data_IF_607001507469
#
_entry.id   IF_607001507469
#
_cell.length_a   1.000
_cell.length_b   1.000
_cell.length_c   1.000
_cell.angle_alpha   90.00
_cell.angle_beta   90.00
_cell.angle_gamma   90.00
#
_symmetry.space_group_name_H-M   'P 1'
#
loop_
_entity.id
_entity.type
_entity.pdbx_description
1 polymer ?
#
# COMPACT_ATOMS: atom_id res chain seq x y z
N UNK A 1 -2.19 15.45 -16.74
CA UNK A 1 -3.66 14.95 -16.81
C UNK A 1 -3.51 13.72 -17.40
N UNK A 2 -4.14 12.46 -16.15
CA UNK A 2 -4.32 11.67 -16.37
C UNK A 2 -5.24 11.04 -17.66
N UNK A 3 -4.86 9.76 -18.06
CA UNK A 3 -5.81 9.19 -19.17
C UNK A 3 -7.15 9.38 -18.41
N UNK A 4 -7.42 8.54 -17.24
CA UNK A 4 -8.85 8.82 -16.71
C UNK A 4 -9.30 9.66 -16.26
N UNK A 5 -8.91 11.11 -16.03
CA UNK A 5 -9.40 12.26 -15.71
C UNK A 5 -10.10 13.01 -16.60
N UNK A 6 -9.22 12.64 -18.13
CA UNK A 6 -10.03 13.20 -19.36
C UNK A 6 -10.84 12.13 -20.05
N UNK A 7 -11.79 11.14 -19.43
CA UNK A 7 -12.69 10.42 -20.07
C UNK A 7 -13.64 10.97 -19.03
N UNK A 8 -13.35 11.03 -17.72
CA UNK A 8 -14.47 11.78 -17.37
C UNK A 8 -14.59 12.67 -17.29
N UNK A 9 -13.81 13.44 -17.55
CA UNK A 9 -14.03 14.84 -17.36
C UNK A 9 -14.81 14.92 -18.91
N UNK A 10 -14.84 14.21 -20.04
CA UNK A 10 -15.90 14.54 -20.82
C UNK A 10 -17.32 13.82 -20.84
N UNK A 11 -17.26 12.71 -20.00
CA UNK A 11 -18.82 11.87 -19.40
C UNK A 11 -19.36 13.17 -18.67
N UNK A 12 -18.64 14.07 -17.62
CA UNK A 12 -19.28 15.15 -17.04
C UNK A 12 -20.08 16.81 -18.22
N UNK A 13 -19.04 16.70 -18.92
CA UNK A 13 -19.34 17.79 -19.83
C UNK A 13 -20.82 16.92 -21.09
N UNK A 14 -20.50 15.94 -21.52
CA UNK A 14 -21.78 15.30 -22.43
C UNK A 14 -22.97 15.31 -21.66
N UNK A 15 -22.94 14.73 -19.94
CA UNK A 15 -23.87 15.02 -18.87
C UNK A 15 -24.90 15.91 -18.93
N UNK A 16 -23.70 17.10 -19.34
CA UNK A 16 -24.42 18.62 -19.40
C UNK A 16 -25.54 18.97 -20.58
N UNK A 17 -24.53 18.43 -21.95
CA UNK A 17 -25.68 18.38 -23.09
C UNK A 17 -26.84 18.28 -22.94
N UNK A 18 -27.17 16.84 -22.38
CA UNK A 18 -28.44 16.02 -22.16
C UNK A 18 -29.20 16.62 -21.43
N UNK A 19 -29.13 17.58 -20.78
CA UNK A 19 -29.93 17.96 -19.18
C UNK A 19 -30.71 19.13 -19.80
N UNK A 20 -31.14 19.33 -21.17
CA UNK A 20 -31.88 20.83 -21.85
C UNK A 20 -33.66 20.75 -21.04
N UNK A 21 -33.81 19.84 -20.13
CA UNK A 21 -34.76 19.76 -19.74
C UNK A 21 -35.40 19.25 -18.56
N UNK A 22 -34.37 20.36 -17.81
CA UNK A 22 -34.56 20.83 -16.20
C UNK A 22 -34.78 19.65 -15.61
N UNK A 23 -34.25 19.19 -15.15
CA UNK A 23 -33.98 17.77 -13.99
C UNK A 23 -33.37 16.61 -14.12
N UNK A 24 -32.23 17.66 -13.53
CA UNK A 24 -30.88 17.88 -13.21
C UNK A 24 -30.38 16.70 -11.94
N UNK A 25 -31.40 15.41 -12.12
CA UNK A 25 -31.02 14.69 -10.63
C UNK A 25 -30.03 13.37 -11.40
N UNK A 26 -29.96 13.23 -13.33
CA UNK A 26 -29.21 12.06 -13.82
C UNK A 26 -28.47 12.85 -13.83
N UNK A 27 -27.73 13.78 -14.49
CA UNK A 27 -26.29 15.14 -14.25
C UNK A 27 -25.86 14.83 -12.83
N UNK A 28 -26.83 15.11 -11.75
CA UNK A 28 -25.86 15.12 -10.48
C UNK A 28 -25.38 13.72 -9.51
N UNK A 29 -26.35 13.02 -10.57
CA UNK A 29 -25.97 10.89 -10.28
C UNK A 29 -24.13 10.83 -10.58
N UNK A 30 -24.36 11.35 -12.27
CA UNK A 30 -22.88 11.02 -12.85
C UNK A 30 -21.58 11.98 -12.01
N UNK A 31 -22.19 13.10 -11.50
CA UNK A 31 -21.48 14.25 -10.92
C UNK A 31 -20.50 13.69 -9.53
N UNK A 32 -21.59 12.85 -8.54
CA UNK A 32 -21.47 12.40 -7.20
C UNK A 32 -20.70 10.84 -7.72
N UNK A 33 -20.19 10.42 -8.97
CA UNK A 33 -20.32 8.95 -9.05
C UNK A 33 -18.87 9.20 -9.41
N UNK A 34 -18.58 10.62 -10.52
CA UNK A 34 -16.94 10.59 -11.09
C UNK A 34 -16.02 11.30 -9.50
N UNK A 35 -17.33 12.76 -8.96
CA UNK A 35 -16.28 12.74 -7.60
C UNK A 35 -15.86 11.72 -6.41
N UNK A 36 -16.63 10.93 -6.63
CA UNK A 36 -16.53 9.55 -5.38
C UNK A 36 -15.21 8.98 -5.83
N UNK A 37 -15.26 8.66 -7.40
CA UNK A 37 -13.91 8.54 -8.28
C UNK A 37 -12.88 9.09 -8.33
N UNK A 38 -12.69 10.58 -8.63
CA UNK A 38 -11.72 11.24 -8.37
C UNK A 38 -10.87 11.78 -7.05
N UNK A 39 -11.41 11.52 -5.69
CA UNK A 39 -11.51 11.78 -4.68
C UNK A 39 -9.95 11.14 -4.87
N UNK A 40 -8.68 11.51 -3.74
CA UNK A 40 -7.45 10.75 -3.56
C UNK A 40 -7.95 9.43 -2.85
N UNK A 41 -6.72 8.85 -2.43
CA UNK A 41 -7.15 7.38 -2.03
C UNK A 41 -6.37 7.54 -0.64
N UNK A 42 -7.01 7.52 0.69
CA UNK A 42 -6.90 7.83 1.78
C UNK A 42 -6.15 6.56 2.42
N UNK A 43 -5.32 6.57 2.93
CA UNK A 43 -4.53 5.49 3.38
C UNK A 43 -4.39 5.80 5.14
N UNK A 44 -4.20 5.28 6.21
CA UNK A 44 -4.88 5.48 7.02
C UNK A 44 -3.69 4.58 8.22
N UNK A 45 -2.74 5.27 9.05
CA UNK A 45 -1.89 4.57 9.74
C UNK A 45 -2.65 4.56 11.06
N UNK A 46 -2.63 3.35 11.54
CA UNK A 46 -3.40 3.56 12.95
C UNK A 46 -2.52 2.24 13.74
N UNK A 47 -2.80 2.35 15.39
CA UNK A 47 -1.83 1.35 16.10
C UNK A 47 -1.71 2.44 17.48
N UNK A 48 -1.54 2.15 18.99
CA UNK A 48 -2.26 2.21 19.80
C UNK A 48 -0.73 3.65 20.26
N UNK A 49 -0.43 3.92 21.36
CA UNK A 49 0.42 4.91 20.86
C UNK A 49 2.26 4.55 21.50
N UNK A 50 2.85 5.18 20.91
CA UNK A 50 4.23 4.38 20.91
C UNK A 50 5.22 3.15 19.82
N UNK A 51 3.64 3.04 19.61
CA UNK A 51 3.98 1.90 18.09
C UNK A 51 5.09 1.91 17.07
N UNK A 52 5.14 3.48 16.61
CA UNK A 52 6.38 3.77 16.11
C UNK A 52 4.75 4.40 14.83
N UNK A 53 4.18 4.81 14.56
CA UNK A 53 3.00 5.44 13.53
C UNK A 53 3.78 6.04 12.89
N UNK A 54 4.26 7.14 13.00
CA UNK A 54 4.91 8.57 12.16
C UNK A 54 5.93 7.87 11.17
N UNK A 55 7.01 6.90 12.14
CA UNK A 55 8.21 6.38 11.65
C UNK A 55 7.25 5.59 10.26
N UNK A 56 6.77 4.67 10.09
CA UNK A 56 5.59 4.56 9.25
C UNK A 56 5.24 5.19 8.01
N UNK A 57 4.22 6.27 8.60
CA UNK A 57 4.09 7.04 7.96
C UNK A 57 5.33 7.96 7.01
N UNK A 58 6.46 7.91 7.52
CA UNK A 58 7.36 8.58 7.37
C UNK A 58 8.05 7.42 5.76
N UNK A 59 8.18 6.17 6.63
CA UNK A 59 9.10 5.09 5.53
C UNK A 59 7.86 5.23 4.17
N UNK A 60 6.40 4.59 4.05
CA UNK A 60 6.04 5.14 3.28
C UNK A 60 5.40 6.04 2.08
N UNK A 61 5.35 7.23 2.74
CA UNK A 61 6.04 8.59 2.17
C UNK A 61 6.86 8.77 1.25
N UNK A 62 8.14 7.81 1.74
CA UNK A 62 9.65 8.02 1.16
C UNK A 62 9.22 7.05 -0.27
N UNK A 63 8.65 5.92 0.17
CA UNK A 63 8.64 4.96 -0.87
C UNK A 63 7.58 4.96 -2.02
N UNK A 64 6.88 5.75 -2.29
CA UNK A 64 6.39 6.68 -3.60
C UNK A 64 5.46 4.99 -3.80
N UNK A 65 4.46 4.91 -2.78
CA UNK A 65 3.33 3.93 -3.16
C UNK A 65 2.92 3.82 -4.43
N UNK A 66 2.85 2.45 -5.12
CA UNK A 66 2.43 2.86 -6.03
C UNK A 66 1.05 2.27 -6.16
N UNK A 67 0.41 3.72 -7.67
CA UNK A 67 -0.87 3.99 -7.53
C UNK A 67 -1.87 4.05 -8.31
N UNK A 68 -1.33 3.42 -9.57
CA UNK A 68 -1.59 3.48 -10.99
C UNK A 68 -2.88 4.74 -11.03
N UNK A 69 -2.11 5.98 -11.07
CA UNK A 69 -2.95 6.97 -11.25
C UNK A 69 -3.04 7.55 -10.20
N UNK A 70 -3.47 7.43 -9.20
CA UNK A 70 -4.19 8.33 -7.76
C UNK A 70 -3.23 8.99 -7.11
N UNK A 71 -4.03 10.11 -7.07
CA UNK A 71 -3.29 11.01 -5.79
C UNK A 71 -3.76 10.03 -4.56
N UNK A 72 -2.58 9.54 -3.79
CA UNK A 72 -2.32 8.73 -2.47
C UNK A 72 -2.25 9.71 -1.26
N UNK A 73 -3.25 9.67 -0.25
CA UNK A 73 -2.75 10.87 1.05
C UNK A 73 -2.57 9.50 2.24
N UNK A 74 -2.05 9.95 2.98
CA UNK A 74 -1.02 9.40 3.97
C UNK A 74 -1.38 9.68 5.11
N UNK A 75 -2.36 9.24 5.80
CA UNK A 75 -2.78 9.65 7.44
C UNK A 75 -1.92 9.05 8.94
N UNK A 76 -1.36 10.13 9.49
CA UNK A 76 -1.39 9.59 11.33
C UNK A 76 -2.64 9.89 11.36
N UNK A 77 -3.17 8.63 12.22
CA UNK A 77 -4.57 8.15 12.98
C UNK A 77 -3.92 8.03 14.28
N UNK A 78 -4.90 8.40 15.55
CA UNK A 78 -5.27 8.51 16.83
C UNK A 78 -6.88 7.66 16.88
N UNK A 79 -7.08 6.37 16.09
CA UNK A 79 -8.03 5.96 16.02
C UNK A 79 -7.98 4.79 17.24
N UNK A 80 -6.55 4.13 17.35
CA UNK A 80 -6.23 2.93 18.35
C UNK A 80 -6.38 3.45 19.54
N UNK A 81 -5.93 5.16 19.79
CA UNK A 81 -5.69 5.38 20.89
C UNK A 81 -7.07 6.10 21.60
N UNK A 82 -8.05 5.95 21.42
CA UNK A 82 -9.35 6.48 22.07
C UNK A 82 -10.04 5.15 22.74
N UNK A 83 -10.40 5.20 24.34
CA UNK A 83 -10.89 4.29 24.95
C UNK A 83 -11.91 4.66 24.26
N UNK A 84 -13.02 3.35 23.51
CA UNK A 84 -14.38 3.79 22.92
C UNK A 84 -14.36 4.09 21.67
N UNK A 85 -13.33 3.77 20.66
CA UNK A 85 -12.67 3.80 19.50
C UNK A 85 -14.31 3.51 18.73
N UNK A 86 -14.48 2.34 19.29
CA UNK A 86 -16.24 1.68 18.54
C UNK A 86 -17.43 2.78 17.76
N UNK A 87 -17.70 3.44 19.13
CA UNK A 87 -18.44 4.79 19.54
C UNK A 87 -17.98 6.18 18.27
N UNK A 88 -16.98 6.17 17.85
CA UNK A 88 -16.18 7.40 17.54
C UNK A 88 -15.78 6.82 15.95
N UNK A 89 -15.87 5.55 15.60
CA UNK A 89 -16.02 4.87 14.76
C UNK A 89 -16.72 4.68 13.43
N UNK A 90 -17.67 5.13 14.49
CA UNK A 90 -19.41 5.40 14.18
C UNK A 90 -19.93 6.93 13.47
N UNK A 91 -19.38 7.67 14.12
CA UNK A 91 -19.38 9.11 13.22
C UNK A 91 -18.47 9.36 12.18
N UNK A 92 -17.28 8.81 12.03
CA UNK A 92 -16.65 8.97 10.79
C UNK A 92 -17.03 7.86 9.93
N UNK A 93 -18.12 8.15 9.08
CA UNK A 93 -18.54 6.62 7.81
C UNK A 93 -17.28 6.36 7.32
N UNK A 94 -17.37 5.04 7.75
CA UNK A 94 -16.12 4.05 7.25
C UNK A 94 -15.81 4.20 5.63
N UNK A 95 -16.71 4.97 5.16
CA UNK A 95 -16.78 5.81 3.02
C UNK A 95 -15.20 6.34 3.01
N UNK A 96 -14.23 6.82 4.14
CA UNK A 96 -13.49 7.92 3.88
C UNK A 96 -12.10 6.98 3.98
N UNK A 97 -12.07 6.11 4.47
CA UNK A 97 -10.78 5.20 4.52
C UNK A 97 -10.68 4.09 3.57
N UNK A 98 -9.93 4.10 2.39
CA UNK A 98 -9.37 3.37 1.02
C UNK A 98 -8.30 1.83 2.02
N UNK A 99 -7.61 2.01 2.47
CA UNK A 99 -6.41 1.13 3.38
C UNK A 99 -6.15 1.92 4.68
N UNK A 100 -6.09 0.83 5.49
CA UNK A 100 -5.83 0.62 6.63
C UNK A 100 -4.67 -0.14 7.13
N UNK A 101 -3.53 0.48 7.33
CA UNK A 101 -2.65 0.51 8.24
C UNK A 101 -2.66 -0.15 9.63
N UNK A 102 -2.27 -1.08 10.41
CA UNK A 102 -2.89 -1.16 11.53
C UNK A 102 -1.19 -1.36 12.49
N UNK A 103 -0.53 -0.83 13.16
CA UNK A 103 1.21 -0.82 13.73
C UNK A 103 0.57 -1.51 15.18
N UNK A 104 1.56 -2.55 14.93
CA UNK A 104 1.89 -3.06 16.22
C UNK A 104 3.53 -3.12 16.75
N UNK A 105 3.56 -2.96 17.88
CA UNK A 105 5.03 -2.99 18.67
C UNK A 105 5.13 -4.32 19.69
N UNK A 106 5.61 -5.38 19.37
CA UNK A 106 5.72 -6.63 20.12
C UNK A 106 4.09 -7.36 19.81
N UNK A 107 4.15 -8.02 20.86
CA UNK A 107 2.98 -8.75 21.18
C UNK A 107 1.31 -8.07 20.83
N UNK A 108 0.50 -9.06 20.30
CA UNK A 108 -1.03 -8.50 20.04
C UNK A 108 -1.57 -7.82 21.72
N UNK A 109 -2.37 -6.59 21.57
CA UNK A 109 -2.84 -6.32 23.06
C UNK A 109 -4.32 -6.42 22.71
N UNK A 110 -5.35 -6.98 23.53
CA UNK A 110 -6.62 -7.70 23.71
C UNK A 110 -7.19 -5.81 22.67
N UNK A 111 -6.43 -4.84 22.86
CA UNK A 111 -7.39 -3.81 22.13
C UNK A 111 -6.97 -3.34 20.80
N UNK A 112 -5.78 -4.19 19.92
CA UNK A 112 -5.37 -4.40 19.06
C UNK A 112 -7.15 -5.34 18.49
N UNK A 113 -6.98 -6.46 19.16
CA UNK A 113 -8.20 -7.45 18.89
C UNK A 113 -9.87 -6.30 18.45
N UNK A 114 -9.61 -5.76 19.55
CA UNK A 114 -10.89 -4.91 19.91
C UNK A 114 -11.18 -4.26 18.58
N UNK A 115 -10.33 -3.16 18.45
CA UNK A 115 -10.16 -2.69 17.13
C UNK A 115 -9.98 -2.54 16.06
N UNK A 116 -9.68 -3.91 15.72
CA UNK A 116 -9.52 -4.57 14.55
C UNK A 116 -11.15 -5.72 14.68
N UNK A 117 -12.04 -5.65 15.37
CA UNK A 117 -13.39 -6.15 15.21
C UNK A 117 -14.60 -5.66 15.76
N UNK A 118 -14.14 -4.32 16.20
CA UNK A 118 -15.35 -3.37 16.20
C UNK A 118 -16.32 -3.00 15.34
N UNK A 119 -15.80 -2.85 13.97
CA UNK A 119 -16.42 -2.50 12.84
C UNK A 119 -17.81 -3.42 12.67
N UNK A 120 -18.69 -2.97 12.09
CA UNK A 120 -19.89 -3.84 11.37
C UNK A 120 -19.20 -4.27 10.04
N UNK A 121 -19.20 -5.46 9.61
CA UNK A 121 -18.77 -5.55 8.30
C UNK A 121 -16.72 -5.92 8.17
N UNK A 122 -16.54 -5.75 9.67
CA UNK A 122 -14.86 -5.89 9.92
C UNK A 122 -13.88 -4.47 10.09
N UNK A 123 -12.75 -4.95 9.92
CA UNK A 123 -12.29 -3.53 8.99
C UNK A 123 -12.05 -3.46 7.55
N UNK A 124 -11.40 -2.45 7.29
CA UNK A 124 -11.79 -2.02 6.08
C UNK A 124 -10.89 -3.17 5.30
N UNK A 125 -11.19 -3.73 3.92
CA UNK A 125 -11.34 -4.78 3.33
C UNK A 125 -9.67 -4.78 2.77
N UNK A 126 -9.42 -3.65 2.61
CA UNK A 126 -7.81 -3.20 2.85
C UNK A 126 -7.18 -2.96 3.77
N UNK A 127 -6.92 -3.80 4.70
CA UNK A 127 -6.15 -3.68 6.21
C UNK A 127 -4.76 -3.94 6.40
N UNK A 128 -3.62 -3.73 6.18
CA UNK A 128 -2.12 -4.22 6.44
C UNK A 128 -2.03 -4.03 7.96
N UNK A 129 -1.16 -5.44 8.07
CA UNK A 129 -0.54 -5.11 9.86
C UNK A 129 0.95 -5.34 9.46
N UNK A 130 1.49 -4.40 10.35
CA UNK A 130 2.76 -4.56 10.03
C UNK A 130 3.39 -4.39 11.83
N UNK A 131 3.95 -5.35 12.23
CA UNK A 131 4.68 -5.19 13.10
C UNK A 131 6.34 -4.66 13.26
N UNK A 132 5.72 -3.50 13.71
CA UNK A 132 6.82 -2.53 13.93
C UNK A 132 7.63 -2.47 14.87
N UNK A 133 8.98 -1.95 15.30
CA UNK A 133 10.05 -1.99 16.34
C UNK A 133 10.62 -3.55 16.29
N UNK A 134 10.92 -4.41 15.15
CA UNK A 134 11.13 -6.15 15.29
C UNK A 134 12.85 -5.82 15.58
N UNK A 135 13.60 -5.09 15.27
CA UNK A 135 14.50 -4.86 15.72
C UNK A 135 14.77 -5.08 17.31
N UNK A 136 13.81 -5.24 18.03
CA UNK A 136 14.10 -5.06 19.53
C UNK A 136 13.23 -6.58 19.91
N UNK A 137 13.13 -7.22 18.55
CA UNK A 137 12.10 -8.56 19.71
C UNK A 137 13.30 -10.18 18.58
N UNK A 138 13.60 -10.79 19.89
CA UNK A 138 14.66 -12.05 19.73
C UNK A 138 14.23 -12.67 18.42
N UNK A 139 13.06 -12.99 18.17
CA UNK A 139 12.84 -14.03 17.12
C UNK A 139 11.70 -12.91 16.47
N UNK A 140 11.41 -11.72 15.26
CA UNK A 140 10.80 -10.89 15.06
C UNK A 140 9.66 -11.38 13.88
N UNK A 141 10.32 -13.06 13.41
CA UNK A 141 9.28 -13.67 12.43
C UNK A 141 8.01 -14.07 12.90
N UNK A 142 8.66 -15.32 14.23
CA UNK A 142 7.89 -16.28 14.93
C UNK A 142 6.65 -15.11 15.91
N UNK A 143 7.36 -14.46 16.25
CA UNK A 143 6.67 -12.86 16.82
C UNK A 143 5.22 -12.41 15.87
N UNK A 144 5.99 -12.12 14.12
CA UNK A 144 4.72 -11.77 13.63
C UNK A 144 3.95 -13.19 12.88
N UNK A 145 4.35 -14.43 13.19
CA UNK A 145 3.65 -15.54 12.54
C UNK A 145 2.53 -15.44 14.11
N UNK A 146 3.26 -15.81 14.92
CA UNK A 146 1.87 -15.67 15.92
C UNK A 146 0.98 -14.91 15.80
N UNK A 147 1.14 -13.25 16.36
CA UNK A 147 0.35 -12.22 15.74
C UNK A 147 -0.59 -12.27 14.47
N UNK A 148 0.13 -13.25 13.77
CA UNK A 148 -0.81 -13.89 12.35
C UNK A 148 -1.85 -14.68 12.79
N UNK A 149 -1.60 -15.52 13.48
CA UNK A 149 -2.22 -16.53 14.23
C UNK A 149 -3.80 -15.99 14.59
N UNK A 150 -3.38 -15.01 15.86
CA UNK A 150 -4.20 -14.72 16.50
C UNK A 150 -4.83 -13.76 15.58
N UNK A 151 -4.87 -12.75 14.90
CA UNK A 151 -5.22 -11.80 14.24
C UNK A 151 -6.31 -12.56 12.81
N UNK A 152 -5.86 -14.01 12.90
CA UNK A 152 -6.45 -13.88 11.02
C UNK A 152 -6.21 -13.52 10.21
N UNK A 153 -4.33 -12.77 9.97
CA UNK A 153 -4.31 -11.64 9.18
C UNK A 153 -2.70 -11.97 8.92
N UNK A 154 -1.91 -11.71 7.83
CA UNK A 154 -0.66 -11.61 7.60
C UNK A 154 -0.20 -10.12 8.68
N UNK A 155 0.92 -10.83 9.34
CA UNK A 155 1.41 -9.43 10.10
C UNK A 155 2.72 -9.37 9.20
N UNK A 156 3.21 -8.28 8.99
CA UNK A 156 4.74 -8.23 8.78
C UNK A 156 5.71 -7.50 9.62
N UNK A 157 6.58 -8.08 9.97
CA UNK A 157 7.96 -7.28 10.54
C UNK A 157 8.37 -6.62 9.69
N UNK A 158 9.00 -5.21 10.87
CA UNK A 158 9.32 -3.91 10.63
C UNK A 158 10.24 -3.02 10.93
N UNK A 159 11.54 -3.19 10.70
CA UNK A 159 12.29 -2.22 11.56
C UNK A 159 12.55 -0.46 11.02
N UNK A 160 10.85 0.05 11.62
CA UNK A 160 11.02 1.09 10.74
C UNK A 160 11.49 2.22 11.03
N UNK A 161 12.26 2.52 12.19
CA UNK A 161 13.32 3.35 12.41
C UNK A 161 14.49 3.57 11.67
N UNK A 162 15.37 2.29 11.56
CA UNK A 162 16.29 1.92 11.04
C UNK A 162 16.31 2.05 9.50
N UNK A 163 15.25 1.79 8.91
CA UNK A 163 14.72 1.57 7.71
C UNK A 163 14.67 3.16 7.08
N UNK A 164 13.74 4.52 7.90
CA UNK A 164 13.76 5.57 7.54
C UNK A 164 15.36 6.50 7.77
N UNK A 165 16.00 6.10 8.87
CA UNK A 165 17.47 6.24 9.03
C UNK A 165 18.24 5.95 7.35
N UNK A 166 17.94 4.66 6.85
CA UNK A 166 18.88 4.43 5.49
C UNK A 166 18.39 4.88 4.56
N UNK A 167 16.81 5.09 4.42
CA UNK A 167 16.09 6.22 3.00
C UNK A 167 16.42 6.95 2.77
N UNK A 168 17.13 7.88 3.67
CA UNK A 168 17.88 9.00 4.05
C UNK A 168 19.24 9.16 3.00
N UNK A 169 19.29 8.02 2.02
CA UNK A 169 20.25 8.15 0.71
C UNK A 169 19.20 8.78 -0.15
N UNK A 170 18.05 9.08 -0.22
CA UNK A 170 17.00 9.95 -1.44
C UNK A 170 17.60 11.70 -1.06
N UNK A 171 18.21 11.71 -0.16
CA UNK A 171 18.54 13.50 0.29
C UNK A 171 20.12 13.07 0.47
N UNK A 172 20.73 12.29 -0.13
CA UNK A 172 21.93 12.61 -0.06
C UNK A 172 23.26 12.57 1.56
N UNK A 173 21.94 11.84 2.36
CA UNK A 173 23.43 11.37 3.32
C UNK A 173 23.37 9.98 3.73
N UNK A 174 24.16 9.12 3.06
CA UNK A 174 23.96 8.02 3.48
C UNK A 174 24.95 7.48 4.51
N UNK A 175 25.21 6.48 5.37
CA UNK A 175 26.01 5.95 6.15
C UNK A 175 27.39 5.81 5.55
N UNK A 176 27.84 6.62 6.74
CA UNK A 176 29.67 6.50 6.43
C UNK A 176 30.05 4.99 7.19
N UNK A 177 30.81 4.54 6.19
CA UNK A 177 30.40 2.79 6.21
C UNK A 177 32.33 2.83 6.55
N UNK A 178 33.22 3.91 6.40
CA UNK A 178 34.05 4.52 7.08
C UNK A 178 34.05 3.94 8.66
N UNK A 179 33.61 5.10 9.29
CA UNK A 179 32.83 4.74 10.71
C UNK A 179 32.59 3.18 10.91
N UNK A 180 31.53 3.15 10.35
CA UNK A 180 31.00 1.45 10.78
C UNK A 180 32.13 0.37 10.78
N UNK A 181 33.01 0.85 9.64
CA UNK A 181 34.38 -0.16 9.89
C UNK A 181 34.92 -0.09 10.95
N UNK A 182 35.44 0.96 11.41
CA UNK A 182 36.10 1.26 12.43
C UNK A 182 35.59 0.93 13.74
N UNK A 183 33.85 1.16 13.49
CA UNK A 183 33.58 0.56 14.93
C UNK A 183 33.77 -1.12 15.02
N UNK A 184 33.40 -1.75 13.43
CA UNK A 184 33.65 -3.08 13.56
C UNK A 184 34.67 -3.77 13.87
N UNK A 185 36.42 -2.97 13.41
CA UNK A 185 37.34 -3.63 14.10
C UNK A 185 37.91 -3.06 15.18
N UNK A 186 37.10 -2.70 15.58
CA UNK A 186 37.59 -1.92 17.24
C UNK A 186 37.48 -3.42 18.33
N UNK A 187 37.84 -3.16 19.37
CA UNK A 187 37.96 -4.38 20.13
C UNK A 187 36.19 -3.90 21.52
N UNK A 188 35.23 -3.78 20.66
CA UNK A 188 33.59 -3.97 21.53
C UNK A 188 33.86 -5.24 22.29
N UNK A 189 33.21 -4.83 23.61
CA UNK A 189 32.60 -5.71 24.47
C UNK A 189 31.42 -6.34 23.92
N UNK A 190 30.79 -7.74 24.02
CA UNK A 190 29.89 -7.94 23.48
C UNK A 190 27.85 -7.23 24.49
N UNK A 191 29.04 -6.12 25.48
CA UNK A 191 27.78 -5.52 25.73
C UNK A 191 27.97 -4.07 25.22
N UNK A 192 28.78 -3.72 24.66
CA UNK A 192 28.62 -2.42 24.04
C UNK A 192 27.97 -1.69 23.01
N UNK A 193 27.30 -2.35 22.55
CA UNK A 193 26.40 -1.99 21.05
C UNK A 193 25.00 -2.66 22.01
N UNK A 194 24.72 -2.68 23.38
CA UNK A 194 23.18 -2.81 23.82
C UNK A 194 22.43 -1.69 24.42
N UNK A 195 23.18 -0.27 24.82
CA UNK A 195 22.74 0.79 25.04
C UNK A 195 23.31 1.94 24.11
N UNK A 196 22.81 2.84 24.36
CA UNK A 196 23.75 4.40 23.50
C UNK A 196 24.65 4.59 24.49
N UNK A 197 24.32 4.67 25.79
CA UNK A 197 25.31 5.30 26.81
C UNK A 197 26.68 4.09 26.88
N UNK A 198 26.62 3.27 26.84
CA UNK A 198 27.51 2.08 26.44
C UNK A 198 28.63 1.84 25.08
N UNK A 199 27.94 2.44 24.32
CA UNK A 199 28.42 2.50 22.77
C UNK A 199 29.17 3.54 22.54
N UNK A 200 28.24 4.83 23.29
CA UNK A 200 29.25 6.88 23.63
C UNK A 200 30.50 6.08 24.09
N UNK A 201 30.12 5.42 25.15
CA UNK A 201 31.38 5.27 26.12
C UNK A 201 32.84 4.26 26.10
N UNK A 202 32.14 3.19 25.20
CA UNK A 202 33.39 2.18 24.15
C UNK A 202 34.43 2.67 23.94
N UNK A 203 35.62 2.11 24.35
CA UNK A 203 36.99 2.73 23.67
C UNK A 203 37.19 2.29 22.57
N UNK A 204 36.51 3.06 21.50
CA UNK A 204 36.65 3.04 19.74
C UNK A 204 37.07 4.34 19.27
N UNK A 205 38.22 4.11 18.29
CA UNK A 205 39.09 4.88 17.34
C UNK A 205 38.26 5.84 16.92
N UNK A 206 36.97 6.21 17.60
CA UNK A 206 36.17 7.49 17.01
C UNK A 206 35.30 8.10 18.23
N UNK A 207 35.37 9.46 17.29
CA UNK A 207 34.73 10.66 18.04
C UNK A 207 33.57 11.11 18.43
N UNK A 208 33.50 11.18 19.69
CA UNK A 208 31.72 11.09 20.33
C UNK A 208 30.89 11.68 19.02
N UNK A 209 31.30 12.73 18.70
CA UNK A 209 30.18 13.71 17.30
C UNK A 209 29.86 12.25 16.30
N UNK A 210 31.13 11.83 16.22
CA UNK A 210 30.97 10.78 14.76
C UNK A 210 30.09 9.65 15.24
N UNK A 211 30.53 8.74 16.39
CA UNK A 211 29.21 8.05 17.20
C UNK A 211 28.08 8.24 17.38
N UNK A 212 27.20 9.53 17.42
CA UNK A 212 26.04 10.29 17.70
C UNK A 212 25.73 10.30 16.44
N UNK A 213 26.67 10.88 15.33
CA UNK A 213 26.03 10.58 13.87
C UNK A 213 25.67 9.37 13.23
N UNK A 214 26.85 8.47 13.87
CA UNK A 214 26.20 6.75 13.21
C UNK A 214 24.82 6.65 14.22
N UNK A 215 24.22 6.79 14.82
CA UNK A 215 23.04 6.27 16.22
C UNK A 215 21.80 7.03 15.22
N UNK A 216 22.21 8.57 14.75
CA UNK A 216 21.08 9.11 14.46
C UNK A 216 21.02 9.03 13.53
N UNK A 217 21.32 7.96 12.43
CA UNK A 217 21.42 7.33 11.01
C UNK A 217 21.10 6.02 10.99
N UNK A 218 21.60 4.91 11.85
CA UNK A 218 21.02 3.24 11.42
C UNK A 218 20.48 2.90 12.67
N UNK A 219 20.29 3.70 13.95
CA UNK A 219 20.07 3.56 15.39
C UNK A 219 21.01 2.46 15.79
N UNK A 220 21.21 2.29 17.04
CA UNK A 220 22.09 1.29 17.80
C UNK A 220 21.87 -0.27 17.58
N UNK A 221 20.64 -0.19 16.65
CA UNK A 221 20.05 -1.74 16.18
C UNK A 221 20.68 -1.65 15.19
N UNK A 222 20.63 -0.81 14.32
CA UNK A 222 20.87 -1.24 12.35
C UNK A 222 22.76 -1.24 12.88
N UNK A 223 23.26 0.07 13.53
CA UNK A 223 24.92 -0.33 13.71
C UNK A 223 25.28 -1.97 13.94
N UNK A 224 24.25 -1.98 15.19
CA UNK A 224 25.19 -3.56 15.36
C UNK A 224 24.94 -4.62 14.77
N UNK A 225 23.82 -4.77 13.54
CA UNK A 225 23.23 -5.53 12.58
C UNK A 225 24.58 -5.25 11.47
N UNK A 226 25.04 -3.91 10.86
CA UNK A 226 26.22 -4.05 10.19
C UNK A 226 27.69 -4.60 10.93
N UNK A 227 27.80 -4.23 12.04
CA UNK A 227 28.73 -4.71 13.09
C UNK A 227 29.05 -6.03 12.70
N UNK A 228 27.90 -6.46 13.09
CA UNK A 228 28.19 -7.99 12.72
C UNK A 228 27.97 -8.81 11.54
N UNK A 229 27.86 -8.21 10.65
CA UNK A 229 27.70 -8.41 9.10
C UNK A 229 29.69 -8.38 8.40
N UNK A 230 30.30 -6.76 8.92
CA UNK A 230 31.12 -7.00 8.66
C UNK A 230 32.18 -7.76 9.36
N UNK A 231 31.58 -8.48 10.35
CA UNK A 231 32.54 -9.28 11.45
C UNK A 231 32.90 -10.66 10.55
N UNK A 232 31.27 -11.29 10.24
CA UNK A 232 31.16 -12.21 10.07
C UNK A 232 31.78 -12.76 8.83
N UNK A 233 31.89 -11.50 7.66
CA UNK A 233 32.73 -11.83 6.42
C UNK A 233 33.86 -10.51 6.03
N UNK A 234 35.08 -11.08 6.26
CA UNK A 234 36.26 -10.26 6.16
C UNK A 234 36.38 -10.21 4.39
N UNK A 235 35.85 -8.61 4.09
CA UNK A 235 36.13 -8.49 2.26
C UNK A 235 34.41 -8.29 1.91
N UNK A 236 33.20 -8.29 3.06
CA UNK A 236 32.44 -7.62 1.88
C UNK A 236 32.19 -6.47 1.39
N UNK A 237 31.81 -6.13 0.49
CA UNK A 237 31.32 -4.66 -0.21
C UNK A 237 30.68 -3.89 0.97
N UNK A 238 30.87 -2.56 0.68
CA UNK A 238 29.68 -1.50 1.49
C UNK A 238 28.40 -1.69 1.17
N UNK A 239 27.95 -1.74 0.09
CA UNK A 239 26.99 -1.98 -0.95
C UNK A 239 26.36 -3.20 -0.58
N UNK A 240 26.74 -3.70 -0.34
CA UNK A 240 26.28 -5.70 -0.14
C UNK A 240 25.83 -5.39 1.44
N UNK A 241 26.69 -5.01 2.09
CA UNK A 241 26.13 -5.09 3.63
C UNK A 241 24.80 -3.88 4.09
N UNK A 242 25.24 -2.94 3.05
CA UNK A 242 23.78 -1.76 3.44
C UNK A 242 22.60 -2.55 2.87
N UNK A 243 22.49 -3.11 1.55
CA UNK A 243 22.00 -3.97 1.02
C UNK A 243 21.35 -5.18 1.80
N UNK A 244 21.99 -5.93 2.62
CA UNK A 244 21.73 -6.83 3.70
C UNK A 244 20.86 -6.39 4.76
N UNK A 245 21.64 -5.14 5.46
CA UNK A 245 20.63 -4.19 6.20
C UNK A 245 18.97 -4.01 6.00
N UNK A 246 19.51 -3.14 4.41
CA UNK A 246 17.68 -2.98 4.00
C UNK A 246 16.78 -3.75 3.73
N UNK A 247 17.45 -5.16 3.64
CA UNK A 247 16.61 -6.33 3.39
C UNK A 247 15.98 -6.55 4.76
N UNK A 248 16.55 -6.81 5.91
CA UNK A 248 17.19 -6.88 7.28
C UNK A 248 15.41 -6.50 7.91
N UNK A 249 15.24 -4.85 7.50
CA UNK A 249 13.86 -3.70 7.34
C UNK A 249 12.92 -4.66 7.47
N UNK A 250 12.78 -5.72 6.32
CA UNK A 250 11.12 -5.54 5.76
C UNK A 250 10.64 -4.51 5.02
N UNK A 251 11.03 -3.61 5.45
CA UNK A 251 10.21 -2.15 4.18
C UNK A 251 9.73 -2.46 3.01
N UNK A 252 10.49 -3.27 2.14
CA UNK A 252 10.41 -3.46 0.84
C UNK A 252 8.99 -4.26 0.92
N UNK A 253 8.90 -5.32 1.54
CA UNK A 253 7.64 -6.22 1.89
C UNK A 253 6.80 -5.57 2.58
N UNK A 254 7.11 -4.74 3.19
CA UNK A 254 5.41 -3.69 3.61
C UNK A 254 5.22 -2.57 2.66
N UNK A 255 5.84 -2.00 2.15
CA UNK A 255 5.87 -1.48 1.08
C UNK A 255 5.00 -1.84 -0.28
N UNK A 256 5.35 -2.72 -0.67
CA UNK A 256 4.91 -4.03 -1.48
C UNK A 256 3.11 -4.82 -1.09
N UNK A 257 3.49 -4.94 -0.18
CA UNK A 257 1.71 -5.11 0.47
C UNK A 257 0.69 -4.18 0.56
N UNK A 258 1.72 -2.86 1.09
CA UNK A 258 0.20 -1.45 1.09
C UNK A 258 0.24 -0.93 -0.53
N UNK A 259 1.12 -0.74 -1.00
CA UNK A 259 1.39 -0.62 -2.78
C UNK A 259 -0.20 -1.42 -3.25
N UNK A 260 -0.29 -2.91 -3.20
CA UNK A 260 -0.99 -3.61 -3.36
C UNK A 260 -2.29 -3.56 -2.90
N UNK A 261 -2.54 -3.13 -1.57
CA UNK A 261 -3.69 -3.15 -1.20
C UNK A 261 -4.24 -1.48 -1.45
N UNK A 262 -3.47 -0.51 -1.67
CA UNK A 262 -3.50 0.54 -2.42
C UNK A 262 -4.50 0.59 -4.09
N UNK A 263 -3.71 -0.72 -4.68
CA UNK A 263 -3.88 -0.77 -5.94
C UNK A 263 -5.45 -1.41 -6.24
N UNK A 264 -5.49 -2.35 -5.04
CA UNK A 264 -6.48 -3.24 -4.89
C UNK A 264 -8.14 -2.40 -4.07
N UNK A 265 -7.69 -0.93 -3.65
CA UNK A 265 -8.90 -0.27 -3.45
C UNK A 265 -9.12 0.74 -4.26
N UNK A 266 -8.05 1.14 -5.20
CA UNK A 266 -8.27 1.70 -6.73
C UNK A 266 -8.74 0.90 -7.62
N UNK A 267 -8.97 -0.28 -7.64
CA UNK A 267 -9.80 -1.72 -8.58
C UNK A 267 -10.98 -1.41 -7.81
N UNK A 268 -11.25 -1.33 -6.78
CA UNK A 268 -12.61 -1.31 -6.08
C UNK A 268 -13.49 -0.04 -6.05
N UNK A 269 -13.05 1.24 -6.20
CA UNK A 269 -13.35 2.12 -7.05
C UNK A 269 -13.78 2.37 -8.24
N UNK A 270 -13.26 1.57 -9.09
CA UNK A 270 -13.08 1.38 -10.50
C UNK A 270 -14.70 0.74 -10.77
N UNK A 271 -14.77 -0.25 -10.15
CA UNK A 271 -15.71 -1.26 -9.94
C UNK A 271 -17.00 -0.53 -9.40
N UNK A 272 -17.12 0.23 -8.27
CA UNK A 272 -18.34 0.75 -7.87
C UNK A 272 -18.56 2.15 -8.69
N UNK A 273 -17.90 2.36 -9.74
CA UNK A 273 -18.30 3.57 -10.49
C UNK A 273 -18.63 2.61 -11.61
N UNK A 274 -18.20 1.82 -12.14
CA UNK A 274 -18.77 1.33 -13.20
C UNK A 274 -20.33 -0.01 -13.03
N UNK A 275 -20.11 -0.24 -11.92
CA UNK A 275 -21.88 -0.23 -11.14
C UNK A 275 -22.65 0.96 -10.83
N UNK A 276 -22.43 1.99 -10.52
CA UNK A 276 -23.13 2.97 -10.42
C UNK A 276 -23.77 3.63 -11.98
N UNK A 277 -22.60 3.62 -12.35
CA UNK A 277 -22.75 4.22 -14.13
C UNK A 277 -23.90 3.38 -15.01
N UNK A 278 -24.11 1.87 -14.30
CA UNK A 278 -24.89 1.12 -15.05
C UNK A 278 -26.40 1.21 -14.90
N UNK A 279 -26.53 1.98 -13.20
CA UNK A 279 -27.45 1.70 -12.47
C UNK A 279 -28.27 3.33 -12.93
N UNK A 280 -27.09 3.99 -13.42
CA UNK A 280 -27.77 5.55 -13.70
C UNK A 280 -28.06 5.40 -15.10
N UNK A 281 -27.52 4.96 -15.96
CA UNK A 281 -28.17 4.52 -17.47
C UNK A 281 -29.60 3.82 -17.63
N UNK A 282 -29.64 2.99 -17.11
CA UNK A 282 -31.05 2.16 -16.44
C UNK A 282 -32.17 3.12 -15.88
N UNK A 283 -31.88 4.44 -15.44
CA UNK A 283 -32.52 5.03 -14.66
C UNK A 283 -32.83 6.70 -15.05
N UNK A 284 -31.63 6.80 -15.56
CA UNK A 284 -32.19 8.20 -16.24
C UNK A 284 -31.71 8.25 -17.82
N UNK A 285 -32.59 8.62 -18.33
CA UNK A 285 -32.88 8.43 -20.29
C UNK A 285 -32.27 9.51 -20.54
N UNK A 286 -32.30 11.17 -20.08
CA UNK A 286 -31.22 12.01 -20.38
C UNK A 286 -29.88 11.98 -20.27
N UNK A 287 -29.34 11.84 -19.80
CA UNK A 287 -27.38 10.90 -19.45
C UNK A 287 -27.32 9.68 -19.90
N UNK A 288 -28.25 8.40 -20.75
CA UNK A 288 -28.15 7.14 -21.20
C UNK A 288 -26.93 7.13 -22.23
N UNK A 289 -27.13 8.14 -23.25
CA UNK A 289 -26.04 8.35 -23.86
C UNK A 289 -24.91 8.38 -23.90
N UNK A 290 -24.71 9.67 -22.82
CA UNK A 290 -23.41 9.62 -22.57
C UNK A 290 -22.77 8.93 -21.40
N UNK A 291 -23.33 8.43 -20.64
CA UNK A 291 -22.92 6.92 -20.13
C UNK A 291 -22.28 5.87 -20.42
N UNK A 292 -23.25 5.38 -22.08
CA UNK A 292 -23.16 4.02 -22.56
C UNK A 292 -21.73 4.46 -23.41
N UNK A 293 -21.95 5.73 -24.06
CA UNK A 293 -20.50 6.08 -24.63
C UNK A 293 -19.41 6.53 -23.84
N UNK A 294 -19.45 6.72 -22.59
CA UNK A 294 -17.89 6.40 -21.59
C UNK A 294 -18.03 5.15 -21.54
N UNK A 295 -18.70 4.13 -21.17
CA UNK A 295 -18.78 2.82 -20.71
C UNK A 295 -18.38 2.00 -21.99
N UNK A 296 -18.22 2.15 -23.19
CA UNK A 296 -17.73 1.86 -24.35
C UNK A 296 -16.37 2.70 -24.78
N UNK A 297 -15.89 3.18 -24.17
CA UNK A 297 -14.27 3.85 -23.76
C UNK A 297 -13.84 3.26 -23.63
N UNK A 298 -12.46 3.21 -24.00
CA UNK A 298 -10.76 2.84 -24.01
C UNK A 298 -10.45 2.30 -22.23
N UNK A 299 -11.11 3.66 -21.79
CA UNK A 299 -10.43 4.27 -20.54
C UNK A 299 -11.20 2.64 -19.11
N UNK A 300 -12.84 3.02 -19.63
CA UNK A 300 -14.19 2.14 -19.07
C UNK A 300 -13.73 0.78 -19.38
N UNK A 301 -13.08 0.32 -20.64
CA UNK A 301 -12.76 -0.86 -20.86
C UNK A 301 -11.47 -1.42 -20.41
N UNK A 302 -10.51 -0.97 -20.21
CA UNK A 302 -9.26 -1.09 -18.89
C UNK A 302 -9.88 -1.05 -17.46
N UNK A 303 -10.39 -0.05 -16.98
CA UNK A 303 -10.79 -0.24 -15.61
C UNK A 303 -11.35 -1.58 -15.62
N UNK A 304 -12.49 -2.11 -16.42
CA UNK A 304 -13.12 -3.37 -16.33
C UNK A 304 -12.43 -4.31 -16.41
N UNK A 305 -11.31 -4.58 -17.19
CA UNK A 305 -10.84 -5.59 -17.49
C UNK A 305 -9.49 -5.49 -16.20
N UNK A 306 -8.80 -4.34 -14.92
CA UNK A 306 -8.40 -4.67 -14.26
C UNK A 306 -9.12 -5.38 -13.41
N UNK A 307 -10.65 -4.46 -12.63
CA UNK A 307 -11.30 -5.27 -11.70
C UNK A 307 -11.52 -7.00 -12.67
N UNK A 308 -11.68 -7.59 -13.15
CA UNK A 308 -11.93 -8.57 -13.82
C UNK A 308 -10.42 -9.17 -13.66
N UNK A 309 -9.79 -8.61 -13.91
CA UNK A 309 -8.44 -9.77 -13.59
C UNK A 309 -8.48 -9.97 -12.02
N UNK A 310 -8.48 -8.83 -11.28
CA UNK A 310 -8.30 -8.60 -9.90
C UNK A 310 -9.29 -9.53 -8.98
N UNK A 311 -10.40 -9.79 -9.48
CA UNK A 311 -11.84 -10.61 -9.21
C UNK A 311 -11.53 -12.15 -9.39
N UNK A 312 -11.01 -12.63 -10.33
CA UNK A 312 -9.64 -13.87 -10.81
C UNK A 312 -9.04 -14.43 -10.67
N UNK A 313 -8.20 -13.30 -9.50
CA UNK A 313 -6.78 -13.40 -9.20
C UNK A 313 -5.95 -13.65 -10.15
N UNK A 314 -6.10 -13.16 -11.48
CA UNK A 314 -4.80 -13.39 -12.97
C UNK A 314 -4.49 -12.03 -13.03
N UNK A 315 -2.86 -12.51 -13.62
CA UNK A 315 -2.39 -11.04 -13.98
C UNK A 315 -2.67 -10.52 -15.35
N UNK A 316 -2.80 -9.47 -15.90
CA UNK A 316 -3.01 -8.84 -17.46
C UNK A 316 -1.30 -9.02 -17.45
N UNK A 317 -1.67 -9.91 -18.67
CA UNK A 317 -0.19 -10.15 -19.53
C UNK A 317 -0.43 -8.98 -20.95
N UNK A 318 0.60 -8.86 -20.99
CA UNK A 318 1.27 -7.39 -22.00
C UNK A 318 2.32 -8.51 -22.52
N UNK A 319 2.57 -7.74 -24.34
CA UNK A 319 3.21 -8.46 -25.29
C UNK A 319 3.05 -7.81 -26.53
N UNK A 320 3.17 -8.75 -27.77
CA UNK A 320 3.04 -8.75 -28.79
C UNK A 320 1.78 -8.76 -29.10
N UNK A 321 1.08 -8.60 -30.44
CA UNK A 321 -0.27 -8.95 -31.09
C UNK A 321 -0.87 -9.96 -30.94
N UNK A 322 0.51 -10.90 -31.24
CA UNK A 322 0.04 -12.53 -31.41
C UNK A 322 -0.31 -12.94 -29.87
N UNK A 323 0.27 -12.61 -28.79
CA UNK A 323 0.31 -13.02 -27.28
C UNK A 323 -1.12 -12.30 -26.67
N UNK A 324 -1.54 -10.85 -26.95
CA UNK A 324 -2.62 -10.01 -26.83
C UNK A 324 -4.02 -10.97 -27.42
N UNK A 325 -4.04 -11.21 -28.85
CA UNK A 325 -4.90 -12.10 -29.62
C UNK A 325 -5.13 -13.81 -28.51
N UNK A 326 -3.85 -14.24 -28.56
CA UNK A 326 -3.97 -15.66 -27.89
C UNK A 326 -4.86 -15.32 -26.29
N UNK A 327 -4.60 -14.37 -25.58
CA UNK A 327 -5.17 -14.23 -24.52
C UNK A 327 -6.52 -13.96 -24.27
N UNK A 328 -7.11 -12.69 -25.46
CA UNK A 328 -8.52 -12.52 -26.05
C UNK A 328 -9.29 -13.84 -26.02
N UNK A 329 -8.43 -14.84 -26.79
CA UNK A 329 -9.41 -16.25 -27.22
C UNK A 329 -9.51 -17.60 -26.02
N UNK A 330 -8.28 -17.00 -25.42
CA UNK A 330 -8.70 -17.87 -24.10
C UNK A 330 -9.59 -17.23 -23.09
N UNK A 331 -9.80 -16.52 -23.25
CA UNK A 331 -10.77 -15.74 -22.00
C UNK A 331 -12.19 -15.70 -23.05
N UNK A 332 -12.30 -15.21 -24.07
CA UNK A 332 -13.34 -15.86 -25.25
C UNK A 332 -13.82 -17.27 -24.43
N UNK A 333 -13.01 -18.35 -24.88
CA UNK A 333 -13.42 -19.65 -24.64
C UNK A 333 -14.02 -19.87 -23.19
N UNK A 334 -13.07 -19.44 -22.15
CA UNK A 334 -13.48 -19.72 -20.79
C UNK A 334 -14.85 -18.58 -20.35
N UNK A 335 -14.91 -17.73 -20.78
CA UNK A 335 -16.42 -16.87 -20.89
C UNK A 335 -17.26 -18.25 -21.30
N UNK A 336 -17.67 -18.67 -22.34
CA UNK A 336 -18.21 -19.97 -23.66
C UNK A 336 -18.27 -21.00 -22.78
N UNK A 337 -17.66 -21.65 -21.72
CA UNK A 337 -17.48 -22.72 -20.76
C UNK A 337 -18.11 -22.76 -19.36
N UNK A 338 -17.87 -21.52 -19.21
CA UNK A 338 -18.43 -21.34 -17.76
C UNK A 338 -19.79 -21.05 -17.25
N UNK A 339 -19.48 -22.30 -16.20
CA UNK A 339 -21.58 -21.91 -15.54
C UNK A 339 -21.51 -21.06 -14.80
N UNK A 340 -20.44 -20.16 -14.15
CA UNK A 340 -20.16 -19.14 -13.01
C UNK A 340 -20.79 -17.60 -13.80
N UNK A 341 -22.18 -17.17 -13.48
CA UNK A 341 -22.10 -15.64 -14.27
C UNK A 341 -21.32 -15.04 -13.88
N UNK A 342 -20.51 -15.04 -12.83
CA UNK A 342 -19.40 -14.25 -12.33
C UNK A 342 -17.92 -14.25 -13.22
N UNK A 343 -17.93 -15.61 -13.12
CA UNK A 343 -16.53 -15.75 -14.08
C UNK A 343 -16.89 -15.58 -15.80
N UNK A 344 -18.00 -16.06 -16.17
CA UNK A 344 -18.31 -15.32 -17.41
C UNK A 344 -18.06 -13.63 -17.48
N UNK A 345 -18.63 -13.62 -16.53
CA UNK A 345 -18.96 -11.73 -17.22
C UNK A 345 -17.18 -11.26 -16.75
N UNK A 346 -16.67 -11.69 -15.80
CA UNK A 346 -15.01 -11.17 -15.91
C UNK A 346 -14.14 -12.03 -17.29
N UNK A 347 -14.61 -12.89 -17.65
CA UNK A 347 -13.71 -13.36 -18.81
C UNK A 347 -14.34 -13.07 -20.29
N UNK A 348 -15.04 -12.31 -20.35
CA UNK A 348 -16.02 -11.41 -21.06
C UNK A 348 -15.14 -9.80 -20.94
N UNK A 349 -15.11 -9.52 -19.75
CA UNK A 349 -14.32 -8.07 -19.39
C UNK A 349 -13.13 -8.39 -19.96
N UNK A 350 -11.68 -9.39 -19.64
CA UNK A 350 -10.52 -9.64 -19.87
C UNK A 350 -10.72 -9.81 -21.79
N UNK A 351 -11.52 -10.21 -22.26
CA UNK A 351 -11.63 -10.66 -23.61
C UNK A 351 -11.76 -9.67 -24.33
N UNK A 352 -12.88 -8.46 -24.07
CA UNK A 352 -13.18 -6.75 -24.70
C UNK A 352 -11.58 -6.00 -24.41
N UNK A 353 -10.94 -6.47 -23.17
CA UNK A 353 -10.06 -5.62 -22.96
C UNK A 353 -8.61 -6.07 -23.91
N UNK A 354 -8.34 -7.18 -23.76
CA UNK A 354 -7.38 -7.95 -25.24
C UNK A 354 -7.69 -6.89 -26.35
N UNK A 355 -8.89 -7.25 -26.68
CA UNK A 355 -9.46 -6.77 -28.14
C UNK A 355 -8.90 -5.31 -28.32
N UNK A 356 -9.17 -4.74 -27.27
CA UNK A 356 -8.96 -3.31 -27.18
C UNK A 356 -7.25 -2.67 -27.40
N UNK A 357 -6.86 -3.44 -26.59
CA UNK A 357 -5.51 -3.38 -26.69
C UNK A 357 -4.82 -3.83 -28.41
N UNK A 358 -5.56 -4.85 -28.63
CA UNK A 358 -4.69 -4.62 -30.08
C UNK A 358 -5.34 -3.52 -31.05
N UNK A 359 -5.75 -3.00 -31.00
CA UNK A 359 -6.51 -1.44 -31.42
C UNK A 359 -5.56 -0.27 -31.15
N UNK A 360 -4.36 -0.05 -31.41
CA UNK A 360 -3.87 1.10 -30.98
C UNK A 360 -4.46 2.48 -31.44
#
# INVERSE_FOLDING_TARGET
>A
MDGAEAGLGRLRVRSEEGDAAGAGAGRKAVENAVERRLRPLEVHVSGRVGVGKSVIVSVLDAARLHTDGFEVRLHESGWADIPRAAEVQQRRTASDVDVLVHVLAGAVSPDDITFLSARPGGPPAHTVILLNKADTLDEPAATAAAASEQLGRKVLPVMGSVAAGLGGAARGFAVDMADVRAVAAGALRTGDLMTVDRFLSADIPLSTPRREALLDRVELRGLALLVEALRRRSGVSDADVLRELWEATGVDAATTVVSDAVSAAATARDDDLHEQLLQISARHRDVRGAVESYLASDEAVAADMRCAAARLGVPIETGSERALLEQALVWKRCAATSEDDAVRRSALALCRGYVRMLRP
#
